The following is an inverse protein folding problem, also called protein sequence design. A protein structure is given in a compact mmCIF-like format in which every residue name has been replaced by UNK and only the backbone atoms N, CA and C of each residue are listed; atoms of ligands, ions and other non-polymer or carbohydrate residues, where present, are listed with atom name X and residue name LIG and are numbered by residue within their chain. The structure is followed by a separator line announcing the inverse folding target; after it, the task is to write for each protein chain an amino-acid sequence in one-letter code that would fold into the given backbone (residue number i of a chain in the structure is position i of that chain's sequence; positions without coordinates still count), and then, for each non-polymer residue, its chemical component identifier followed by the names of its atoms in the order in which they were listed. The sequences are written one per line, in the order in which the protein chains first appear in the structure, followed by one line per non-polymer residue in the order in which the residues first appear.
data_IF_787587574748
#
_entry.id   IF_787587574748
#
_cell.length_a   1.000
_cell.length_b   1.000
_cell.length_c   1.000
_cell.angle_alpha   90.00
_cell.angle_beta   90.00
_cell.angle_gamma   90.00
#
_symmetry.space_group_name_H-M   'P 1'
#
loop_
_entity.id
_entity.type
_entity.pdbx_description
1 polymer ?
#
# COMPACT_ATOMS: atom_id res chain seq x y z
N UNK A 1 10.46 2.85 -6.16
CA UNK A 1 10.92 2.38 -4.85
C UNK A 1 10.22 1.71 -4.90
N UNK A 2 10.77 -0.15 -4.30
CA UNK A 2 9.88 -0.76 -3.81
C UNK A 2 9.73 -1.27 -2.35
N UNK A 3 8.61 -1.40 -1.92
CA UNK A 3 7.95 -1.58 -0.57
C UNK A 3 7.70 -3.59 -0.53
N UNK A 4 8.45 -4.26 0.15
CA UNK A 4 7.94 -5.21 0.66
C UNK A 4 7.59 -5.67 1.80
N UNK A 5 6.83 -6.66 2.09
CA UNK A 5 6.41 -6.84 3.59
C UNK A 5 5.41 -7.61 3.81
N UNK A 6 4.94 -7.68 4.51
CA UNK A 6 3.65 -8.90 5.00
C UNK A 6 2.52 -7.93 5.20
N UNK A 7 1.25 -8.33 4.76
CA UNK A 7 -0.02 -7.63 4.57
C UNK A 7 -0.41 -8.18 5.60
N UNK A 8 -1.39 -7.01 6.90
CA UNK A 8 -1.48 -6.77 7.83
C UNK A 8 -3.10 -6.75 7.78
N UNK A 9 -3.61 -5.98 7.15
CA UNK A 9 -4.99 -5.50 7.00
C UNK A 9 -4.65 -4.67 5.67
N UNK A 10 -5.93 -4.80 5.08
CA UNK A 10 -6.96 -4.09 4.25
C UNK A 10 -7.49 -3.54 3.98
N UNK A 11 -8.64 -2.08 3.60
CA UNK A 11 -9.80 -1.92 3.62
C UNK A 11 -10.15 -1.55 2.02
N UNK A 12 -10.68 -2.46 0.96
CA UNK A 12 -10.91 -1.56 -0.18
C UNK A 12 -11.93 -0.53 -0.44
N UNK A 13 -12.28 -0.60 -1.51
CA UNK A 13 -13.48 0.34 -2.05
C UNK A 13 -13.21 2.11 -1.73
N UNK A 14 -12.01 2.11 -0.93
CA UNK A 14 -12.20 3.41 -0.74
C UNK A 14 -11.89 3.99 -1.93
N UNK A 15 -11.62 6.01 -2.08
CA UNK A 15 -11.53 6.75 -2.96
C UNK A 15 -11.06 7.75 -2.21
N UNK A 16 -9.81 8.72 -3.48
CA UNK A 16 -9.07 9.86 -2.91
C UNK A 16 -8.98 10.31 -4.33
N UNK A 17 -8.94 11.94 -3.89
CA UNK A 17 -8.38 12.58 -5.03
C UNK A 17 -6.72 12.69 -5.93
N UNK A 18 -6.02 12.17 -5.99
CA UNK A 18 -4.68 11.67 -6.70
C UNK A 18 -4.45 12.67 -8.38
N UNK A 19 -3.76 14.01 -8.12
CA UNK A 19 -3.58 14.37 -8.97
C UNK A 19 -4.20 15.25 -10.04
N UNK A 20 -5.50 15.53 -9.27
CA UNK A 20 -6.45 16.58 -9.48
C UNK A 20 -7.72 15.11 -10.24
N UNK A 21 -7.62 14.08 -10.13
CA UNK A 21 -8.69 12.99 -10.10
C UNK A 21 -8.98 12.67 -9.29
N UNK A 22 -10.12 11.63 -9.11
CA UNK A 22 -10.72 10.61 -8.53
C UNK A 22 -9.63 9.40 -8.49
N UNK A 23 -9.22 8.80 -7.73
CA UNK A 23 -8.61 7.36 -8.17
C UNK A 23 -9.43 6.36 -6.69
N UNK A 24 -10.18 5.18 -7.29
CA UNK A 24 -10.08 4.23 -6.18
C UNK A 24 -9.09 3.92 -5.56
N UNK A 25 -8.91 3.39 -4.11
CA UNK A 25 -7.83 2.95 -3.76
C UNK A 25 -8.10 2.09 -2.58
N UNK A 26 -7.18 1.35 -2.19
CA UNK A 26 -7.08 0.30 -1.03
C UNK A 26 -6.28 0.74 0.01
N UNK A 27 -6.69 1.15 1.32
CA UNK A 27 -5.71 1.16 2.42
C UNK A 27 -5.08 0.05 3.24
N UNK A 28 -4.14 -0.03 3.27
CA UNK A 28 -3.50 -1.11 3.48
C UNK A 28 -2.39 -0.61 4.44
N UNK A 29 -2.05 -1.69 5.59
CA UNK A 29 -0.98 -1.76 6.65
C UNK A 29 0.53 -3.01 6.38
N UNK A 30 1.20 -2.62 5.73
CA UNK A 30 2.17 -3.78 5.96
C UNK A 30 3.29 -3.57 7.01
N UNK A 31 3.71 -4.88 7.51
CA UNK A 31 4.90 -5.36 8.41
C UNK A 31 6.51 -5.01 7.22
N UNK A 32 7.32 -4.91 7.74
CA UNK A 32 8.88 -4.96 6.96
C UNK A 32 8.96 -6.42 7.50
N UNK A 33 9.59 -6.92 6.02
CA UNK A 33 10.48 -8.16 6.04
C UNK A 33 11.64 -7.92 7.25
N UNK A 34 12.08 -7.10 7.28
CA UNK A 34 13.82 -7.16 8.16
C UNK A 34 13.05 -7.00 9.32
N UNK A 35 11.95 -6.12 9.52
CA UNK A 35 11.83 -5.73 11.05
C UNK A 35 10.38 -5.88 11.44
N UNK A 36 9.86 -6.89 11.94
CA UNK A 36 8.09 -7.07 11.60
C UNK A 36 7.45 -6.07 12.75
N UNK A 37 8.19 -5.75 13.30
CA UNK A 37 7.89 -4.34 14.56
C UNK A 37 7.29 -3.34 14.01
N UNK A 38 8.21 -3.10 12.79
CA UNK A 38 8.05 -1.97 11.76
C UNK A 38 6.85 -1.86 10.89
N UNK A 39 5.83 -1.39 11.29
CA UNK A 39 4.36 -0.88 9.99
C UNK A 39 4.68 -0.05 9.30
N UNK A 40 4.41 -0.28 7.86
CA UNK A 40 4.06 0.74 6.95
C UNK A 40 2.57 1.13 6.72
N UNK A 41 1.51 2.56 6.74
CA UNK A 41 0.68 2.91 5.99
C UNK A 41 1.18 2.67 4.74
N UNK A 42 0.14 1.77 3.83
CA UNK A 42 0.21 2.03 2.08
C UNK A 42 -1.35 2.53 1.63
N UNK A 43 -1.81 3.37 0.49
CA UNK A 43 -3.02 2.95 -0.42
C UNK A 43 -2.49 3.13 -1.33
N UNK A 44 -2.76 1.71 -2.24
CA UNK A 44 -2.71 1.07 -3.46
C UNK A 44 -3.75 1.71 -3.88
N UNK A 45 -3.22 3.18 -5.13
CA UNK A 45 -4.16 3.77 -6.11
C UNK A 45 -4.25 2.85 -7.37
N UNK A 46 -5.52 3.20 -7.83
CA UNK A 46 -6.57 2.60 -8.95
C UNK A 46 -6.54 1.49 -9.08
N UNK A 47 -7.10 0.87 -7.53
CA UNK A 47 -7.25 -0.96 -7.32
C UNK A 47 -8.38 -0.76 -6.14
N UNK A 48 -9.45 -1.33 -6.66
CA UNK A 48 -10.90 -1.72 -5.86
C UNK A 48 -10.69 -2.36 -4.65
N UNK A 49 -9.80 -3.44 -4.80
CA UNK A 49 -9.23 -5.00 -3.52
C UNK A 49 -7.85 -5.30 -4.38
N UNK A 50 -7.05 -5.70 -3.48
CA UNK A 50 -5.69 -6.33 -3.44
C UNK A 50 -6.08 -7.89 -3.42
N UNK A 51 -5.52 -8.82 -4.73
CA UNK A 51 -6.18 -10.14 -4.35
C UNK A 51 -5.11 -10.58 -3.82
N UNK A 52 -4.61 -10.57 -2.29
CA UNK A 52 -3.60 -10.47 -1.87
C UNK A 52 -4.31 -11.40 -0.12
N UNK A 53 -4.28 -11.90 0.57
CA UNK A 53 -4.88 -12.06 1.72
C UNK A 53 -3.84 -11.83 2.73
N UNK A 54 -4.56 -11.44 3.88
CA UNK A 54 -4.37 -11.17 5.07
C UNK A 54 -3.03 -12.18 5.88
N UNK A 55 -2.10 -11.59 5.98
CA UNK A 55 -0.91 -13.38 6.54
C UNK A 55 0.25 -12.97 5.63
N UNK A 56 -0.31 -12.95 4.06
CA UNK A 56 0.52 -13.05 2.86
C UNK A 56 1.42 -11.99 2.81
N UNK A 57 2.66 -12.56 1.61
CA UNK A 57 4.03 -11.78 1.30
C UNK A 57 3.29 -10.23 0.18
N UNK A 58 3.40 -9.12 0.45
CA UNK A 58 3.28 -8.38 -0.81
C UNK A 58 4.52 -7.70 -1.29
N UNK A 59 4.13 -7.28 -2.39
CA UNK A 59 5.14 -6.05 -2.93
C UNK A 59 4.36 -4.63 -3.71
N UNK A 60 4.62 -3.64 -3.41
CA UNK A 60 4.16 -2.41 -3.56
C UNK A 60 5.06 -1.51 -4.35
N UNK A 61 5.15 -0.69 -5.12
CA UNK A 61 5.49 -0.04 -6.22
C UNK A 61 5.34 1.65 -5.34
N UNK A 62 6.38 1.79 -4.71
CA UNK A 62 5.68 3.43 -3.96
C UNK A 62 6.30 4.45 -5.21
N UNK A 63 4.90 5.42 -5.25
CA UNK A 63 4.74 6.31 -6.48
C UNK A 63 5.21 7.78 -5.12
N UNK A 64 5.04 7.78 -4.12
CA UNK A 64 5.02 9.22 -3.56
C UNK A 64 4.93 8.82 -1.63
N UNK A 65 5.68 9.30 -1.14
CA UNK A 65 5.34 9.45 0.31
C UNK A 65 5.16 10.62 1.04
N UNK A 66 4.01 10.69 1.36
CA UNK A 66 3.23 11.53 2.32
C UNK A 66 3.39 11.58 3.62
N UNK A 67 4.04 12.64 4.21
CA UNK A 67 4.50 12.78 5.51
C UNK A 67 3.12 13.76 6.16
N UNK A 68 2.05 12.96 6.79
CA UNK A 68 1.12 14.03 7.44
C UNK A 68 1.83 14.56 9.11
N UNK A 69 2.65 16.35 8.86
CA UNK A 69 3.08 16.57 9.94
C UNK A 69 2.12 16.88 11.09
N UNK A 70 1.00 17.11 11.15
CA UNK A 70 -0.06 16.67 12.28
C UNK A 70 0.02 15.84 12.95
N UNK A 71 0.11 14.54 12.28
CA UNK A 71 -0.18 12.81 12.74
C UNK A 71 1.05 12.63 13.00
N UNK A 72 2.42 13.00 12.47
CA UNK A 72 3.52 12.21 12.12
C UNK A 72 3.89 11.01 11.76
N UNK A 73 2.58 10.61 10.66
CA UNK A 73 2.48 9.33 10.11
C UNK A 73 3.02 9.62 8.79
N UNK A 74 3.94 8.59 8.40
CA UNK A 74 3.79 8.34 6.93
C UNK A 74 3.14 7.61 6.03
N UNK A 75 2.91 7.86 5.26
CA UNK A 75 1.50 7.35 4.21
C UNK A 75 2.67 7.00 3.28
N UNK A 76 2.36 5.57 2.42
CA UNK A 76 3.03 5.54 1.27
C UNK A 76 1.77 5.17 -0.03
N UNK A 77 1.57 6.42 -0.98
CA UNK A 77 1.03 6.39 -2.12
C UNK A 77 1.86 5.24 -3.06
N UNK A 78 1.14 3.96 -3.50
CA UNK A 78 2.12 3.13 -3.76
C UNK A 78 0.64 2.19 -5.11
N UNK A 79 1.83 1.68 -6.23
CA UNK A 79 0.82 0.63 -7.18
C UNK A 79 1.30 -0.73 -6.46
N UNK A 80 0.14 -1.61 -6.98
CA UNK A 80 0.70 -2.96 -6.36
C UNK A 80 1.83 -3.49 -7.84
N UNK A 81 2.61 -3.97 -7.23
CA UNK A 81 3.89 -4.53 -8.31
C UNK A 81 2.69 -5.44 -8.70
N UNK A 82 2.68 -5.94 -9.59
CA UNK A 82 2.76 -6.72 -10.62
C UNK A 82 3.22 -8.14 -10.07
N UNK A 83 3.05 -8.86 -9.51
CA UNK A 83 4.10 -10.26 -8.99
C UNK A 83 3.65 -10.85 -10.42
N UNK A 84 5.46 -10.69 -10.88
CA UNK A 84 5.72 -11.58 -12.42
C UNK A 84 5.12 -12.76 -12.29
N UNK A 85 3.65 -12.66 -12.96
CA UNK A 85 2.71 -14.00 -13.06
C UNK A 85 3.51 -15.13 -13.29
N UNK A 86 4.03 -16.08 -12.09
CA UNK A 86 4.70 -17.68 -12.92
C UNK A 86 3.99 -17.94 -13.93
N UNK A 87 4.77 -17.77 -14.92
CA UNK A 87 4.09 -18.90 -16.26
C UNK A 87 4.66 -20.41 -15.77
#
# INVERSE_FOLDING_TARGET
MTRAGTLLVKEPGLKTIFQGEEHPYVRCTIADIADPERHFECRVLDEIDIPIAIGEPISLEVIKVITERRSGVVRFDCRLSKTPAQE
#
